data_IF_983368733171
#
_entry.id   IF_983368733171
#
_cell.length_a   1.000
_cell.length_b   1.000
_cell.length_c   1.000
_cell.angle_alpha   90.00
_cell.angle_beta   90.00
_cell.angle_gamma   90.00
#
_symmetry.space_group_name_H-M   'P 1'
#
loop_
_entity.id
_entity.type
_entity.pdbx_description
1 polymer ?
#
# COMPACT_ATOMS: atom_id res chain seq x y z
N UNK A 1 -46.92 45.45 45.37
CA UNK A 1 -47.39 44.92 46.12
C UNK A 1 -47.99 43.87 44.22
N UNK A 2 -47.84 42.49 44.57
CA UNK A 2 -48.23 41.47 44.34
C UNK A 2 -48.42 41.10 42.90
N UNK A 3 -47.45 40.06 41.72
CA UNK A 3 -47.59 39.46 40.73
C UNK A 3 -49.43 38.97 39.96
N UNK A 4 -49.31 38.87 39.30
CA UNK A 4 -48.88 37.40 38.55
C UNK A 4 -48.96 37.10 37.05
N UNK A 5 -47.91 36.21 37.02
CA UNK A 5 -47.50 35.62 35.70
C UNK A 5 -49.03 34.80 34.96
N UNK A 6 -49.08 34.72 33.54
CA UNK A 6 -49.19 34.32 32.48
C UNK A 6 -48.21 33.64 31.31
N UNK A 7 -47.77 32.96 31.47
CA UNK A 7 -46.64 31.99 30.22
C UNK A 7 -47.18 31.35 29.45
N UNK A 8 -47.56 31.83 27.79
CA UNK A 8 -48.15 30.78 27.15
C UNK A 8 -46.98 30.16 26.33
N UNK A 9 -46.61 29.20 26.54
CA UNK A 9 -45.59 28.36 26.11
C UNK A 9 -45.96 27.78 24.45
N UNK A 10 -45.49 28.77 23.46
CA UNK A 10 -45.42 27.93 21.81
C UNK A 10 -43.81 26.71 21.75
N UNK A 11 -44.12 25.39 22.20
CA UNK A 11 -43.08 24.62 22.11
C UNK A 11 -43.22 24.57 20.29
N UNK A 12 -42.10 25.53 19.48
CA UNK A 12 -41.82 25.19 17.85
C UNK A 12 -40.42 24.28 17.91
N UNK A 13 -41.30 23.11 17.69
CA UNK A 13 -40.85 21.69 17.05
C UNK A 13 -39.95 22.28 15.89
N UNK A 14 -38.42 22.86 16.45
CA UNK A 14 -37.32 23.14 15.16
C UNK A 14 -37.12 21.73 14.93
N UNK A 15 -37.42 21.15 13.75
CA UNK A 15 -36.95 19.86 13.29
C UNK A 15 -35.45 20.11 12.41
N UNK A 16 -34.48 19.71 13.14
CA UNK A 16 -33.41 20.08 12.41
C UNK A 16 -33.51 18.41 11.65
N UNK A 17 -33.69 19.31 10.12
CA UNK A 17 -33.33 17.89 9.52
C UNK A 17 -31.28 17.76 9.31
N UNK A 18 -30.97 17.04 10.23
CA UNK A 18 -29.26 16.28 9.55
C UNK A 18 -29.79 15.71 8.38
N UNK A 19 -29.32 17.02 7.73
CA UNK A 19 -28.84 16.34 6.64
C UNK A 19 -27.30 15.87 6.55
N UNK A 20 -27.62 14.33 6.88
CA UNK A 20 -26.09 13.08 6.57
C UNK A 20 -25.48 13.92 5.33
N UNK A 21 -24.36 14.70 5.81
CA UNK A 21 -23.21 15.18 4.83
C UNK A 21 -22.77 13.78 4.90
N UNK A 22 -22.89 12.98 4.14
CA UNK A 22 -22.40 11.87 3.70
C UNK A 22 -21.01 11.71 3.09
N UNK A 23 -20.30 11.51 4.55
CA UNK A 23 -18.74 11.26 4.18
C UNK A 23 -18.17 10.44 2.60
N UNK A 24 -18.47 11.13 1.81
CA UNK A 24 -17.30 10.56 0.37
C UNK A 24 -16.47 11.53 0.54
N UNK A 25 -15.80 11.08 0.87
CA UNK A 25 -14.34 11.17 0.72
C UNK A 25 -13.80 10.89 -1.06
N UNK A 26 -13.52 11.76 -1.43
CA UNK A 26 -13.15 11.55 -2.66
C UNK A 26 -11.68 11.12 -2.56
N UNK A 27 -11.29 9.36 -2.42
CA UNK A 27 -10.14 8.99 -2.09
C UNK A 27 -9.38 8.65 -3.52
N UNK A 28 -10.10 9.31 -4.43
CA UNK A 28 -9.80 8.96 -6.23
C UNK A 28 -9.12 10.24 -6.73
N UNK A 29 -8.91 10.97 -6.45
CA UNK A 29 -8.33 12.49 -6.49
C UNK A 29 -7.50 13.10 -6.35
N UNK A 30 -5.92 12.50 -6.55
CA UNK A 30 -4.85 13.05 -6.63
C UNK A 30 -4.53 12.42 -7.99
N UNK A 31 -4.25 13.41 -8.79
CA UNK A 31 -3.47 12.96 -9.76
C UNK A 31 -1.75 12.31 -9.43
N UNK A 32 -1.15 12.83 -8.68
CA UNK A 32 0.02 12.37 -7.94
C UNK A 32 0.06 11.32 -6.84
N UNK A 33 0.19 10.05 -7.58
CA UNK A 33 0.70 8.79 -6.57
C UNK A 33 1.85 9.08 -5.39
N UNK A 34 1.80 9.35 -4.15
CA UNK A 34 2.89 9.98 -3.07
C UNK A 34 3.07 11.16 -3.07
N UNK A 35 3.77 12.17 -2.66
CA UNK A 35 3.76 13.09 -1.97
C UNK A 35 5.63 13.58 -2.21
N UNK A 36 5.64 14.79 -1.90
CA UNK A 36 6.76 15.56 -2.07
C UNK A 36 8.08 15.19 -1.74
N UNK A 37 8.00 13.78 -0.53
CA UNK A 37 9.51 12.91 -0.32
C UNK A 37 9.20 11.69 -0.60
N UNK A 38 8.23 11.01 -0.90
CA UNK A 38 7.72 9.99 -1.74
C UNK A 38 7.40 9.96 -2.98
N UNK A 39 8.48 9.77 -3.80
CA UNK A 39 7.85 10.23 -5.13
C UNK A 39 7.88 8.64 -6.38
N UNK A 40 6.62 8.40 -6.62
CA UNK A 40 6.10 7.17 -7.10
C UNK A 40 5.65 7.28 -8.57
N UNK A 41 6.56 6.57 -9.32
CA UNK A 41 6.57 7.22 -10.69
C UNK A 41 5.54 6.10 -11.41
N UNK A 42 4.96 5.24 -10.74
CA UNK A 42 3.96 4.12 -11.24
C UNK A 42 3.52 3.39 -10.24
N UNK A 43 1.89 3.12 -10.56
CA UNK A 43 1.23 1.78 -9.83
C UNK A 43 1.48 1.03 -10.53
N UNK A 44 1.46 -0.42 -10.18
CA UNK A 44 1.69 -1.68 -10.57
C UNK A 44 0.64 -2.72 -10.18
N UNK A 45 0.13 -3.19 -10.92
CA UNK A 45 -0.88 -4.24 -10.36
C UNK A 45 -0.89 -5.52 -10.58
N UNK A 46 -0.80 -6.81 -9.78
CA UNK A 46 -0.38 -7.83 -10.00
C UNK A 46 -1.68 -8.48 -9.35
N UNK A 47 -1.65 -10.13 -9.24
CA UNK A 47 -2.98 -11.09 -9.10
C UNK A 47 -2.13 -12.76 -8.95
N UNK A 48 -2.89 -13.29 -8.21
CA UNK A 48 -2.79 -14.80 -8.59
C UNK A 48 -4.00 -15.52 -7.65
N UNK A 49 -3.34 -16.75 -7.26
CA UNK A 49 -4.41 -17.58 -6.93
C UNK A 49 -3.24 -18.55 -5.91
N UNK A 50 -3.48 -18.90 -5.05
CA UNK A 50 -3.09 -19.52 -3.88
C UNK A 50 -3.76 -20.37 -3.08
N UNK A 51 -3.39 -21.35 -2.25
CA UNK A 51 -4.04 -22.17 -1.58
C UNK A 51 -3.97 -21.81 0.11
N UNK A 52 -4.99 -21.76 0.80
CA UNK A 52 -5.52 -21.87 2.22
C UNK A 52 -3.97 -22.16 3.40
N UNK A 53 -3.52 -21.21 3.91
CA UNK A 53 -2.30 -21.55 4.40
C UNK A 53 -0.81 -21.07 3.93
N UNK A 54 -1.07 -20.79 2.36
CA UNK A 54 -0.06 -20.05 1.85
C UNK A 54 0.66 -18.85 2.72
N UNK A 55 1.84 -18.87 2.46
CA UNK A 55 2.51 -17.20 2.69
C UNK A 55 3.14 -16.78 1.48
N UNK A 56 3.22 -15.70 1.24
CA UNK A 56 4.42 -14.81 -0.16
C UNK A 56 4.83 -13.74 0.87
N UNK A 57 5.65 -13.52 -0.08
CA UNK A 57 6.19 -11.67 0.33
C UNK A 57 5.86 -10.78 -0.96
N UNK A 58 5.16 -10.01 -0.98
CA UNK A 58 4.82 -8.91 -1.93
C UNK A 58 5.78 -8.11 -2.04
N UNK A 59 6.48 -7.52 -3.40
CA UNK A 59 7.55 -6.81 -3.02
C UNK A 59 7.00 -5.76 -4.77
N UNK A 60 6.00 -5.71 -5.35
CA UNK A 60 5.53 -4.55 -6.48
C UNK A 60 6.02 -3.04 -6.10
N UNK A 61 5.66 -2.94 -4.88
CA UNK A 61 6.11 -1.27 -4.54
C UNK A 61 7.56 -0.71 -4.14
N UNK A 62 7.78 0.02 -5.43
CA UNK A 62 9.01 0.70 -5.50
C UNK A 62 8.66 2.22 -5.26
N UNK A 63 9.46 2.89 -4.54
CA UNK A 63 9.16 4.28 -4.41
C UNK A 63 10.80 5.34 -4.54
N UNK A 64 10.55 6.02 -5.26
CA UNK A 64 11.44 7.39 -4.96
C UNK A 64 12.06 7.94 -4.00
N UNK A 65 12.65 8.43 -3.19
CA UNK A 65 12.62 9.11 -2.05
C UNK A 65 13.40 10.52 -2.29
N UNK A 66 12.96 11.51 -2.61
CA UNK A 66 13.62 12.53 -2.92
C UNK A 66 14.38 13.61 -2.32
N UNK A 67 13.19 13.20 -1.01
CA UNK A 67 14.24 14.03 0.48
C UNK A 67 14.45 13.34 1.60
N UNK A 68 15.52 13.57 2.67
CA UNK A 68 15.71 12.94 3.88
C UNK A 68 16.36 13.45 5.00
N UNK A 69 16.97 12.91 5.66
CA UNK A 69 16.63 11.92 6.36
C UNK A 69 14.85 11.33 6.54
N UNK A 70 14.34 10.19 6.28
CA UNK A 70 13.12 9.41 6.45
C UNK A 70 13.22 8.58 7.30
N UNK A 71 12.43 8.55 8.57
CA UNK A 71 12.27 7.55 9.38
C UNK A 71 10.93 7.04 9.10
N UNK A 72 10.44 5.74 8.70
CA UNK A 72 9.20 4.82 8.56
C UNK A 72 8.92 4.64 9.96
N UNK A 73 7.41 4.82 10.35
CA UNK A 73 6.88 4.92 11.31
C UNK A 73 5.63 3.41 10.97
N UNK A 74 5.31 3.53 10.06
CA UNK A 74 4.15 2.19 10.17
C UNK A 74 4.07 2.06 8.50
N UNK A 75 3.77 1.15 8.08
CA UNK A 75 3.39 1.19 6.91
C UNK A 75 1.93 0.01 6.43
N UNK A 76 0.86 0.70 6.42
CA UNK A 76 -0.40 -0.70 6.34
C UNK A 76 -1.19 -0.42 4.80
N UNK A 77 -1.32 -1.50 4.51
CA UNK A 77 -2.00 -1.65 3.28
C UNK A 77 -3.41 -1.61 3.23
N UNK A 78 -4.25 -1.14 2.07
CA UNK A 78 -5.43 -0.74 2.11
C UNK A 78 -5.95 -2.01 0.90
N UNK A 79 -6.71 -2.79 2.23
CA UNK A 79 -7.46 -4.26 1.82
C UNK A 79 -9.10 -4.06 1.88
N UNK A 80 -9.10 -4.79 0.84
CA UNK A 80 -10.50 -4.74 0.08
C UNK A 80 -10.73 -6.48 0.48
N UNK A 81 -11.60 -7.65 0.88
CA UNK A 81 -11.94 -8.58 1.75
C UNK A 81 -11.23 -9.10 3.15
N UNK A 82 -11.17 -10.43 3.04
CA UNK A 82 -10.76 -10.99 4.28
C UNK A 82 -10.48 -12.43 3.84
N UNK A 83 -9.55 -12.96 2.88
CA UNK A 83 -9.11 -14.24 2.58
C UNK A 83 -7.52 -14.07 3.51
N UNK A 84 -7.20 -12.76 3.48
CA UNK A 84 -5.64 -13.03 3.92
C UNK A 84 -5.73 -11.78 4.79
N UNK A 85 -4.36 -12.18 5.65
CA UNK A 85 -4.02 -11.22 7.19
C UNK A 85 -2.89 -11.00 6.88
N UNK A 86 -2.09 -9.80 6.90
CA UNK A 86 -0.59 -9.47 7.14
C UNK A 86 -0.25 -9.88 8.29
N UNK A 87 1.10 -10.11 7.75
CA UNK A 87 2.34 -10.41 8.64
C UNK A 87 2.90 -9.81 8.82
N UNK A 88 3.58 -8.53 7.80
CA UNK A 88 4.30 -7.36 8.31
C UNK A 88 4.78 -6.98 7.21
N UNK A 89 5.54 -5.91 7.65
CA UNK A 89 5.92 -4.95 6.31
C UNK A 89 7.67 -5.06 6.54
N UNK A 90 8.08 -5.05 5.84
CA UNK A 90 9.96 -4.95 5.46
C UNK A 90 10.31 -3.68 4.26
N UNK A 91 11.30 -3.45 4.46
CA UNK A 91 12.08 -2.36 3.86
C UNK A 91 13.48 -2.61 3.12
N UNK A 92 13.65 -2.48 2.04
CA UNK A 92 15.21 -2.57 1.33
C UNK A 92 15.39 -1.26 1.02
N UNK A 93 16.51 -0.45 0.79
CA UNK A 93 17.70 0.05 0.31
C UNK A 93 17.80 -0.13 -1.47
N UNK A 94 17.68 0.12 -2.47
CA UNK A 94 17.85 -0.30 -3.72
C UNK A 94 19.21 0.44 -3.75
N UNK A 95 20.31 -0.53 -4.61
CA UNK A 95 21.50 -0.33 -5.28
C UNK A 95 21.23 -0.11 -6.27
N UNK A 96 22.36 0.21 -6.83
CA UNK A 96 22.52 0.37 -8.57
C UNK A 96 23.00 -1.09 -9.15
N UNK A 97 23.80 -2.07 -8.13
CA UNK A 97 24.15 -3.15 -7.82
C UNK A 97 22.88 -4.25 -8.04
N UNK A 98 21.94 -4.26 -7.43
CA UNK A 98 20.41 -4.55 -7.12
C UNK A 98 19.55 -4.33 -7.61
N UNK A 99 19.63 -5.00 -8.91
CA UNK A 99 18.38 -4.90 -9.96
C UNK A 99 17.44 -5.58 -9.86
N UNK A 100 16.29 -5.36 -9.83
CA UNK A 100 14.81 -5.49 -9.98
C UNK A 100 13.72 -5.65 -8.97
N UNK A 101 12.65 -5.20 -8.79
CA UNK A 101 12.04 -5.53 -7.68
C UNK A 101 11.19 -6.68 -8.65
N UNK A 102 10.71 -7.67 -6.79
CA UNK A 102 10.45 -8.81 -7.02
C UNK A 102 9.11 -8.48 -6.68
N UNK A 103 8.31 -9.22 -7.94
CA UNK A 103 6.93 -9.13 -7.91
C UNK A 103 6.11 -9.99 -6.76
N UNK A 104 6.22 -11.10 -6.14
CA UNK A 104 6.14 -11.94 -5.54
C UNK A 104 7.04 -13.38 -4.68
N UNK A 105 7.20 -13.41 -3.61
CA UNK A 105 8.33 -15.06 -3.62
C UNK A 105 7.41 -15.43 -2.26
N UNK A 106 7.98 -16.63 -2.51
CA UNK A 106 7.13 -17.68 -1.40
C UNK A 106 7.86 -17.75 0.16
N UNK A 107 6.91 -17.63 0.65
CA UNK A 107 7.24 -17.50 1.96
C UNK A 107 7.15 -16.15 2.82
N UNK A 108 7.22 -16.16 4.35
CA UNK A 108 7.69 -14.75 5.10
C UNK A 108 8.03 -15.02 6.49
N UNK A 109 9.29 -14.49 6.89
CA UNK A 109 9.88 -13.34 6.00
C UNK A 109 10.21 -13.78 4.94
N UNK A 110 11.18 -13.27 3.84
CA UNK A 110 11.36 -13.31 2.56
C UNK A 110 12.85 -14.16 2.71
N UNK A 111 13.43 -14.97 1.82
CA UNK A 111 14.36 -15.89 2.01
C UNK A 111 15.35 -15.84 0.89
N UNK A 112 14.63 -15.66 -0.28
CA UNK A 112 15.44 -15.57 -1.72
C UNK A 112 15.94 -14.50 -1.16
N UNK A 113 17.83 -14.70 -2.45
CA UNK A 113 18.47 -13.96 -1.87
C UNK A 113 18.71 -12.34 -2.54
N UNK A 114 18.13 -12.00 -3.51
CA UNK A 114 17.10 -10.96 -3.89
C UNK A 114 16.39 -10.43 -3.71
N UNK A 115 16.28 -10.78 -2.25
CA UNK A 115 15.20 -9.74 -1.13
C UNK A 115 16.36 -9.88 -0.10
N UNK A 116 17.45 -10.19 0.26
CA UNK A 116 18.88 -9.59 1.07
C UNK A 116 18.80 -8.49 1.27
N UNK A 117 18.98 -7.72 2.96
CA UNK A 117 19.04 -6.51 3.29
C UNK A 117 17.84 -6.10 3.75
N UNK A 118 16.42 -6.55 3.46
CA UNK A 118 15.26 -6.09 3.87
C UNK A 118 15.53 -6.27 5.10
N UNK A 119 14.67 -5.19 5.99
CA UNK A 119 14.87 -4.67 7.05
C UNK A 119 13.14 -4.21 7.70
N UNK A 120 13.10 -4.39 9.19
CA UNK A 120 11.58 -4.38 9.59
C UNK A 120 11.20 -2.86 9.18
N UNK A 121 10.25 -2.34 8.45
CA UNK A 121 9.83 -1.11 8.45
C UNK A 121 9.59 -0.17 9.42
N UNK A 122 9.12 -0.84 10.44
CA UNK A 122 8.87 0.39 11.68
C UNK A 122 10.12 1.05 12.12
N UNK A 123 10.62 2.01 12.13
CA UNK A 123 11.89 2.41 12.66
C UNK A 123 13.02 2.19 11.58
N UNK A 124 12.88 2.09 10.46
CA UNK A 124 13.83 1.88 9.41
C UNK A 124 14.31 3.56 8.91
N UNK A 125 15.42 3.58 8.51
CA UNK A 125 15.84 5.17 8.85
C UNK A 125 16.18 5.05 6.70
N UNK A 126 15.47 6.19 5.98
CA UNK A 126 15.82 6.37 4.86
C UNK A 126 16.90 7.44 4.77
N UNK A 127 18.10 7.26 4.41
CA UNK A 127 18.79 8.06 4.43
C UNK A 127 19.08 9.82 3.50
N UNK A 128 19.06 10.75 3.97
CA UNK A 128 19.55 12.14 2.61
C UNK A 128 19.55 11.55 1.79
N UNK A 129 19.06 11.51 0.62
CA UNK A 129 19.70 11.41 -0.88
C UNK A 129 20.64 12.51 -1.30
N UNK A 130 21.26 13.52 -0.88
CA UNK A 130 22.30 13.76 -0.59
C UNK A 130 23.42 13.27 0.02
N UNK A 131 23.44 12.12 0.88
CA UNK A 131 24.19 11.62 1.71
C UNK A 131 24.65 10.37 1.30
N UNK A 132 24.25 9.75 0.53
CA UNK A 132 24.15 8.10 -0.22
C UNK A 132 25.44 7.88 -0.87
N UNK A 133 26.48 6.85 -1.12
CA UNK A 133 27.10 7.07 -2.25
C UNK A 133 26.75 6.59 -3.52
N UNK A 134 27.56 7.94 -3.89
CA UNK A 134 26.82 8.03 -5.49
C UNK A 134 27.39 6.54 -6.27
N UNK A 135 28.20 5.88 -6.00
CA UNK A 135 28.31 4.72 -6.77
C UNK A 135 26.82 3.42 -6.34
N UNK A 136 26.48 3.77 -5.79
CA UNK A 136 25.13 2.76 -5.25
C UNK A 136 23.91 3.49 -5.89
N UNK A 137 24.34 5.08 -6.00
CA UNK A 137 22.94 5.57 -6.10
C UNK A 137 23.29 7.25 -6.90
N UNK A 138 23.76 6.55 -8.20
CA UNK A 138 24.49 7.26 -9.51
C UNK A 138 23.73 8.81 -9.82
N UNK A 139 22.69 8.73 -9.23
CA UNK A 139 21.75 10.10 -9.38
C UNK A 139 21.06 10.93 -8.01
N UNK A 140 21.86 10.36 -7.65
CA UNK A 140 21.65 11.44 -5.59
C UNK A 140 19.93 11.33 -5.66
N UNK A 141 19.43 10.07 -5.94
CA UNK A 141 18.32 9.47 -5.38
C UNK A 141 18.43 8.07 -4.56
N UNK A 142 17.56 7.89 -3.59
CA UNK A 142 17.22 6.70 -2.62
C UNK A 142 16.04 6.09 -3.80
N UNK A 143 15.98 4.58 -4.01
CA UNK A 143 15.00 4.13 -4.02
C UNK A 143 15.03 2.94 -3.13
N UNK A 144 13.62 2.79 -2.35
CA UNK A 144 13.41 2.08 -1.73
C UNK A 144 12.42 0.99 -2.34
N UNK A 145 12.47 0.02 -1.98
CA UNK A 145 11.13 -1.46 -2.58
C UNK A 145 10.72 -1.63 -1.03
N UNK A 146 9.47 -1.61 -0.70
CA UNK A 146 8.27 -2.05 0.20
C UNK A 146 7.91 -3.72 0.43
N UNK A 147 8.06 -4.32 0.65
CA UNK A 147 8.00 -5.61 0.84
C UNK A 147 6.82 -6.03 1.85
N UNK A 148 6.20 -6.89 1.58
CA UNK A 148 4.73 -6.95 2.65
C UNK A 148 4.74 -8.76 2.61
N UNK A 149 4.30 -9.21 3.95
CA UNK A 149 4.13 -10.54 3.85
C UNK A 149 2.63 -10.68 4.41
N UNK A 150 2.12 -11.87 3.59
CA UNK A 150 0.56 -12.09 3.92
C UNK A 150 0.60 -13.91 3.90
N UNK A 151 -0.38 -14.05 4.81
CA UNK A 151 -1.19 -15.26 5.13
C UNK A 151 -2.45 -15.56 4.37
N UNK A 152 -2.53 -16.73 3.67
CA UNK A 152 -3.85 -16.69 3.40
C UNK A 152 -4.99 -17.48 3.79
N UNK A 153 -5.81 -16.89 4.92
CA UNK A 153 -6.23 -17.44 5.80
C UNK A 153 -7.60 -18.09 5.85
N UNK A 154 -8.09 -18.12 4.52
CA UNK A 154 -9.90 -18.62 4.03
C UNK A 154 -9.68 -18.48 2.74
N UNK A 155 -10.65 -19.16 2.52
CA UNK A 155 -11.18 -18.63 1.13
C UNK A 155 -12.14 -17.59 0.19
N UNK A 156 -11.61 -17.29 -0.55
CA UNK A 156 -12.50 -15.89 -1.55
C UNK A 156 -11.13 -14.55 -2.05
N UNK A 157 -11.49 -13.89 -2.15
CA UNK A 157 -11.05 -12.58 -3.36
C UNK A 157 -10.58 -11.49 -1.85
N UNK A 158 -8.80 -11.14 -2.20
CA UNK A 158 -8.83 -10.30 -1.65
C UNK A 158 -8.01 -9.02 -2.07
N UNK A 159 -8.09 -7.77 -2.12
CA UNK A 159 -7.61 -6.64 -3.08
C UNK A 159 -6.98 -5.98 -2.18
N UNK A 160 -5.45 -5.80 -2.76
CA UNK A 160 -4.99 -4.25 -1.61
C UNK A 160 -5.41 -2.91 -2.84
N UNK A 161 -5.51 -1.79 -2.57
CA UNK A 161 -5.50 -1.06 -3.90
C UNK A 161 -3.93 0.07 -3.51
N UNK A 162 -4.07 -0.20 -2.20
CA UNK A 162 -2.50 0.79 -2.03
C UNK A 162 -1.89 0.97 -0.53
N UNK A 163 -0.72 1.44 -0.45
CA UNK A 163 -0.39 1.54 1.25
C UNK A 163 -0.38 2.89 1.97
N UNK A 164 -0.69 2.87 3.05
CA UNK A 164 -0.54 4.09 4.00
C UNK A 164 0.68 3.70 4.57
N UNK A 165 1.93 4.62 4.24
CA UNK A 165 2.71 5.04 4.55
C UNK A 165 2.81 6.33 5.78
N UNK A 166 3.49 6.07 7.17
CA UNK A 166 3.24 6.84 8.04
C UNK A 166 4.69 7.31 8.16
N UNK A 167 5.10 7.82 7.97
CA UNK A 167 6.66 8.66 8.31
C UNK A 167 7.26 9.89 9.09
N UNK A 168 8.27 10.14 9.96
CA UNK A 168 8.58 11.13 9.68
C UNK A 168 9.66 11.63 9.24
N UNK A 169 9.91 13.32 9.15
CA UNK A 169 10.76 13.76 8.45
C UNK A 169 10.82 15.15 9.47
N UNK A 170 12.55 15.83 9.49
CA UNK A 170 12.17 17.28 9.69
C UNK A 170 11.85 17.03 11.26
N UNK A 171 11.34 16.09 12.07
CA UNK A 171 10.82 16.02 13.33
C UNK A 171 9.54 16.12 13.24
N UNK A 172 8.67 16.24 12.48
CA UNK A 172 7.33 16.03 11.96
C UNK A 172 6.55 15.16 11.01
N UNK A 173 6.08 14.45 11.75
CA UNK A 173 5.29 13.33 11.39
C UNK A 173 3.96 13.63 9.90
N UNK A 174 4.23 12.66 9.08
CA UNK A 174 3.68 12.72 7.67
C UNK A 174 3.10 11.36 7.26
N UNK A 175 1.98 11.46 6.39
CA UNK A 175 1.23 10.22 6.14
C UNK A 175 1.04 10.39 4.65
N UNK A 176 1.50 9.67 3.68
CA UNK A 176 0.95 9.09 2.13
C UNK A 176 0.99 8.53 1.89
N UNK A 177 -0.08 8.52 0.78
CA UNK A 177 -0.47 7.11 0.01
C UNK A 177 -0.02 7.06 -1.08
N UNK A 178 0.49 5.51 -1.52
CA UNK A 178 0.95 5.33 -2.21
C UNK A 178 0.17 4.04 -3.39
N UNK A 179 -0.42 4.40 -4.30
CA UNK A 179 -1.26 3.54 -5.42
C UNK A 179 -0.26 2.16 -5.56
N UNK A 180 -0.98 1.04 -5.14
CA UNK A 180 0.02 -0.40 -5.20
C UNK A 180 -1.38 -1.65 -5.16
N UNK A 181 -1.09 -2.16 -6.06
CA UNK A 181 -2.55 -3.26 -6.35
C UNK A 181 -2.26 -4.68 -6.48
N UNK A 182 -3.04 -5.35 -5.91
CA UNK A 182 -2.93 -6.64 -5.47
C UNK A 182 -3.82 -7.11 -5.45
N UNK A 183 -4.25 -8.50 -6.91
CA UNK A 183 -5.60 -9.26 -5.68
C UNK A 183 -5.05 -10.81 -5.95
N UNK A 184 -5.84 -11.62 -4.86
CA UNK A 184 -5.62 -12.75 -4.84
C UNK A 184 -6.49 -13.26 -4.11
N UNK A 185 -6.39 -14.58 -4.64
CA UNK A 185 -7.68 -15.60 -4.41
C UNK A 185 -7.68 -16.79 -3.68
N UNK A 186 -8.10 -17.45 -2.98
CA UNK A 186 -8.12 -18.70 -2.64
C UNK A 186 -9.55 -19.62 -2.52
N UNK A 187 -9.25 -21.05 -2.72
CA UNK A 187 -8.40 -21.57 -3.15
C UNK A 187 -7.49 -21.81 -4.60
N UNK A 188 -6.33 -22.06 -4.59
CA UNK A 188 -5.45 -21.70 -5.95
C UNK A 188 -6.07 -22.30 -6.75
N UNK A 189 -7.24 -23.18 -7.17
CA UNK A 189 -8.00 -23.46 -8.47
C UNK A 189 -8.76 -22.56 -9.45
N UNK A 190 -9.32 -21.54 -8.19
CA UNK A 190 -10.12 -20.56 -8.58
C UNK A 190 -8.97 -19.02 -9.29
N UNK A 191 -9.18 -19.11 -10.53
CA UNK A 191 -8.43 -18.09 -11.47
C UNK A 191 -8.76 -16.22 -10.76
N UNK A 192 -7.63 -15.58 -10.60
CA UNK A 192 -7.80 -14.43 -9.68
C UNK A 192 -7.42 -13.70 -10.80
N UNK A 193 -8.46 -12.42 -11.39
CA UNK A 193 -8.31 -11.64 -11.89
C UNK A 193 -7.39 -10.17 -11.25
N UNK A 194 -6.27 -10.19 -11.86
CA UNK A 194 -5.44 -8.26 -11.08
C UNK A 194 -6.40 -7.12 -10.73
N UNK A 195 -6.34 -6.37 -10.21
CA UNK A 195 -7.00 -5.26 -10.33
C UNK A 195 -5.26 -3.66 -10.40
N UNK A 196 -6.16 -3.17 -11.22
CA UNK A 196 -5.11 -1.84 -11.34
C UNK A 196 -5.66 -0.62 -10.43
N UNK A 197 -5.32 0.58 -11.12
CA UNK A 197 -5.73 2.10 -10.28
C UNK A 197 -7.46 2.18 -11.17
N UNK A 198 -7.51 1.00 -12.45
CA UNK A 198 -8.98 1.54 -12.79
C UNK A 198 -9.95 0.42 -12.28
N UNK A 199 -9.68 -0.44 -11.65
CA UNK A 199 -10.23 -1.45 -11.03
C UNK A 199 -9.71 -2.96 -11.93
N UNK A 200 -10.56 -4.20 -11.78
CA UNK A 200 -10.68 -5.02 -11.94
C UNK A 200 -10.14 -5.14 -13.71
N UNK A 201 -8.58 -5.63 -14.26
CA UNK A 201 -7.93 -5.89 -15.71
C UNK A 201 -8.55 -7.43 -16.16
N UNK A 202 -10.00 -7.19 -17.41
CA UNK A 202 -9.93 -8.31 -17.31
C UNK A 202 -9.04 -9.41 -18.03
N UNK A 203 -9.19 -10.73 -17.19
CA UNK A 203 -8.84 -12.05 -17.70
C UNK A 203 -8.48 -12.10 -19.74
N UNK A 204 -7.65 -11.54 -20.19
CA UNK A 204 -7.77 -11.41 -21.55
C UNK A 204 -7.60 -12.81 -21.77
N UNK A 205 -8.58 -13.47 -23.15
CA UNK A 205 -8.92 -14.66 -23.17
C UNK A 205 -7.26 -15.08 -24.23
N UNK A 206 -6.31 -15.76 -23.55
CA UNK A 206 -5.31 -16.40 -23.92
C UNK A 206 -4.79 -16.09 -25.31
N UNK A 207 -3.51 -14.83 -25.12
CA UNK A 207 -3.30 -14.83 -26.01
C UNK A 207 -1.97 -15.93 -25.81
N UNK A 208 -2.35 -16.90 -26.55
CA UNK A 208 -0.90 -18.19 -26.77
C UNK A 208 0.05 -17.49 -27.03
N UNK A 209 0.90 -17.15 -26.59
CA UNK A 209 2.53 -17.34 -26.53
C UNK A 209 2.93 -18.18 -25.60
N UNK A 210 3.03 -19.72 -26.75
CA UNK A 210 3.69 -21.00 -26.33
C UNK A 210 5.35 -20.27 -25.73
N UNK A 211 5.54 -20.55 -24.29
CA UNK A 211 7.50 -20.89 -24.43
C UNK A 211 7.92 -19.77 -24.53
N UNK A 212 8.11 -19.20 -23.04
CA UNK A 212 9.58 -18.66 -23.17
C UNK A 212 9.54 -19.71 -21.53
N UNK A 213 10.75 -20.39 -20.63
CA UNK A 213 10.91 -20.51 -20.01
C UNK A 213 12.65 -19.82 -19.51
N UNK A 214 12.60 -18.51 -18.45
CA UNK A 214 13.83 -18.76 -17.83
C UNK A 214 14.01 -18.70 -16.61
N UNK A 215 15.13 -19.83 -16.56
CA UNK A 215 16.17 -20.75 -15.31
C UNK A 215 15.92 -20.22 -14.03
#
# INVERSE_FOLDING_TARGET
>A
MSTRFVRAGMAGVLVVTLAASGCGSPFLASDQLGDDVFAQTSSYGWGGSFAVGYRLTDGVTIVRIDKGPVTIKSIEPVMHGGSTRLLGAQVRLLTASRGSPVVDSEGWPPTHRDLDGAEDAAGFVIPDPGAVDPVDHPHGTVHIEILLGYEFVGEGRTVRRGLNVKYETGGRQRKVFLGSYMAVCAPAAVPCQHEDENGPVPLAAHVTQAGIGYL
#
